data_IF_984519109035
#
_entry.id   IF_984519109035
#
_cell.length_a   1.000
_cell.length_b   1.000
_cell.length_c   1.000
_cell.angle_alpha   90.00
_cell.angle_beta   90.00
_cell.angle_gamma   90.00
#
_symmetry.space_group_name_H-M   'P 1'
#
loop_
_entity.id
_entity.type
_entity.pdbx_description
1 polymer ?
#
# COMPACT_ATOMS: atom_id res chain seq x y z
N UNK A 1 -9.99 21.76 -2.19
CA UNK A 1 -10.04 21.50 -3.39
C UNK A 1 -8.30 21.58 -4.21
N UNK A 2 -7.88 22.77 -4.06
CA UNK A 2 -6.23 21.90 -4.38
C UNK A 2 -5.70 21.28 -4.02
N UNK A 3 -5.64 20.65 -3.14
CA UNK A 3 -4.98 19.22 -2.52
C UNK A 3 -5.54 18.27 -3.70
N UNK A 4 -6.49 18.07 -3.43
CA UNK A 4 -7.28 17.08 -4.31
C UNK A 4 -7.11 17.46 -6.01
N UNK A 5 -6.92 18.21 -5.98
CA UNK A 5 -6.66 18.62 -7.57
C UNK A 5 -5.15 18.32 -8.20
N UNK A 6 -4.33 18.41 -7.34
CA UNK A 6 -2.61 18.04 -7.27
C UNK A 6 -2.56 16.65 -7.25
N UNK A 7 -3.26 15.90 -6.43
CA UNK A 7 -3.79 14.45 -5.95
C UNK A 7 -4.56 13.70 -6.93
N UNK A 8 -5.65 13.95 -8.06
CA UNK A 8 -6.15 13.52 -8.80
C UNK A 8 -5.25 13.88 -10.07
N UNK A 9 -4.80 14.72 -10.37
CA UNK A 9 -3.27 14.96 -11.75
C UNK A 9 -2.23 14.11 -11.42
N UNK A 10 -1.85 13.20 -10.47
CA UNK A 10 -1.03 12.44 -10.13
C UNK A 10 -1.19 10.88 -10.10
N UNK A 11 -2.49 10.82 -9.13
CA UNK A 11 -3.42 9.85 -9.52
C UNK A 11 -3.61 9.28 -11.12
N UNK A 12 -4.25 10.01 -12.10
CA UNK A 12 -4.12 9.50 -13.28
C UNK A 12 -3.20 9.01 -14.23
N UNK A 13 -1.90 9.29 -13.68
CA UNK A 13 -0.68 8.69 -14.63
C UNK A 13 -0.29 7.45 -13.60
N UNK A 14 -0.84 7.28 -12.21
CA UNK A 14 -0.63 5.75 -11.83
C UNK A 14 -1.64 4.94 -12.13
N UNK A 15 -3.15 5.29 -12.62
CA UNK A 15 -4.28 4.62 -12.69
C UNK A 15 -4.06 3.49 -14.02
N UNK A 16 -3.42 4.42 -15.06
CA UNK A 16 -3.28 3.77 -15.83
C UNK A 16 -2.59 2.21 -16.11
N UNK A 17 -1.79 1.75 -14.79
CA UNK A 17 -1.23 0.75 -14.87
C UNK A 17 -2.02 -0.61 -13.95
N UNK A 18 -3.09 -0.28 -13.41
CA UNK A 18 -3.94 -0.52 -12.56
C UNK A 18 -5.39 -1.35 -12.98
N UNK A 19 -5.49 -1.27 -14.54
CA UNK A 19 -6.16 -2.47 -15.12
C UNK A 19 -6.42 -3.75 -14.92
N UNK A 20 -5.05 -4.66 -14.51
CA UNK A 20 -5.44 -6.08 -14.67
C UNK A 20 -5.81 -7.20 -13.26
N UNK A 21 -6.54 -6.04 -12.62
CA UNK A 21 -6.65 -6.70 -10.63
C UNK A 21 -7.98 -7.37 -10.35
N UNK A 22 -8.91 -7.41 -11.83
CA UNK A 22 -10.55 -7.83 -11.49
C UNK A 22 -10.55 -9.45 -10.96
N UNK A 23 -9.85 -10.61 -11.27
CA UNK A 23 -10.00 -12.01 -10.86
C UNK A 23 -9.30 -12.66 -9.90
N UNK A 24 -8.47 -11.99 -9.43
CA UNK A 24 -7.67 -13.02 -7.97
C UNK A 24 -8.40 -12.97 -7.03
N UNK A 25 -9.68 -14.12 -7.14
CA UNK A 25 -10.32 -14.93 -6.18
C UNK A 25 -9.51 -16.37 -6.31
N UNK A 26 -8.92 -17.10 -5.03
CA UNK A 26 -9.41 -18.47 -4.73
C UNK A 26 -8.65 -19.07 -5.03
N UNK A 27 -7.49 -19.31 -6.13
CA UNK A 27 -6.37 -20.17 -6.24
C UNK A 27 -5.12 -19.58 -5.21
N UNK A 28 -4.03 -20.58 -5.15
CA UNK A 28 -2.94 -20.31 -4.27
C UNK A 28 -1.86 -19.96 -5.54
N UNK A 29 -1.84 -18.72 -5.33
CA UNK A 29 -0.67 -17.76 -6.27
C UNK A 29 -1.08 -16.01 -6.18
N UNK A 30 -2.38 -16.01 -5.34
CA UNK A 30 -2.97 -14.54 -5.05
C UNK A 30 -2.16 -13.58 -4.80
N UNK A 31 -1.57 -14.35 -3.26
CA UNK A 31 -0.31 -13.31 -2.61
C UNK A 31 0.76 -13.10 -3.31
N UNK A 32 1.20 -14.34 -4.10
CA UNK A 32 2.77 -14.10 -5.30
C UNK A 32 2.44 -13.29 -6.16
N UNK A 33 0.96 -12.81 -6.77
CA UNK A 33 0.89 -11.93 -7.94
C UNK A 33 0.85 -10.34 -7.07
N UNK A 34 0.35 -10.48 -6.07
CA UNK A 34 -0.20 -9.20 -5.23
C UNK A 34 1.71 -8.90 -4.61
N UNK A 35 2.83 -9.62 -4.65
CA UNK A 35 3.81 -9.54 -4.45
C UNK A 35 4.64 -8.79 -5.37
N UNK A 36 4.12 -9.73 -6.46
CA UNK A 36 4.89 -9.01 -7.88
C UNK A 36 4.44 -8.01 -8.79
N UNK A 37 3.19 -7.50 -7.83
CA UNK A 37 2.75 -5.81 -8.06
C UNK A 37 3.44 -5.10 -7.13
N UNK A 38 4.39 -5.26 -6.29
CA UNK A 38 5.14 -4.38 -5.31
C UNK A 38 6.18 -3.64 -6.53
N UNK A 39 6.15 -2.71 -6.70
CA UNK A 39 7.47 -1.67 -6.86
C UNK A 39 8.71 -2.93 -6.77
N UNK A 40 9.83 -3.09 -7.79
CA UNK A 40 11.00 -3.70 -7.42
C UNK A 40 11.60 -3.30 -6.49
N UNK A 41 12.48 -1.96 -6.46
CA UNK A 41 12.96 -1.64 -4.97
C UNK A 41 11.98 -1.92 -4.14
N UNK A 42 10.77 -1.76 -3.95
CA UNK A 42 9.90 -2.33 -2.38
C UNK A 42 10.28 -3.91 -2.27
N UNK A 43 10.35 -4.68 -3.41
CA UNK A 43 10.29 -5.99 -3.11
C UNK A 43 11.58 -6.35 -2.76
N UNK A 44 12.73 -5.46 -3.22
CA UNK A 44 13.94 -5.75 -2.67
C UNK A 44 14.41 -5.32 -1.25
N UNK A 45 13.61 -3.86 -0.97
CA UNK A 45 13.50 -3.93 0.94
C UNK A 45 13.42 -4.74 1.25
N UNK A 46 11.96 -5.60 1.10
CA UNK A 46 11.08 -6.44 1.71
C UNK A 46 12.28 -7.69 1.89
N UNK A 47 12.49 -8.06 0.62
CA UNK A 47 13.10 -9.32 0.76
C UNK A 47 15.08 -9.15 1.10
N UNK A 48 15.69 -8.28 0.48
CA UNK A 48 16.93 -8.66 0.79
C UNK A 48 17.27 -7.53 1.79
N UNK A 49 16.84 -6.48 2.52
CA UNK A 49 16.77 -5.89 3.55
C UNK A 49 16.13 -6.09 5.18
N UNK A 50 16.83 -5.51 5.96
CA UNK A 50 15.81 -5.71 7.17
C UNK A 50 14.63 -4.78 7.18
N UNK A 51 12.84 -5.35 6.71
CA UNK A 51 12.09 -3.95 6.66
C UNK A 51 11.80 -4.10 8.34
N UNK A 52 11.31 -2.74 8.65
CA UNK A 52 10.66 -2.70 10.44
C UNK A 52 9.06 -3.50 10.38
N UNK A 53 9.31 -4.80 10.97
CA UNK A 53 8.17 -5.55 11.13
C UNK A 53 6.87 -4.95 11.58
N UNK A 54 7.37 -4.59 12.77
CA UNK A 54 6.38 -3.62 13.17
C UNK A 54 5.88 -2.65 12.99
N UNK A 55 6.31 -2.00 11.77
CA UNK A 55 5.95 -0.97 11.13
C UNK A 55 4.89 -1.50 9.81
N UNK A 56 5.19 -2.51 9.05
CA UNK A 56 4.90 -3.01 8.39
C UNK A 56 3.09 -3.68 8.82
N UNK A 57 3.28 -4.53 10.29
CA UNK A 57 1.81 -5.06 10.93
C UNK A 57 1.50 -4.28 11.31
N UNK A 58 1.78 -2.72 11.55
CA UNK A 58 1.14 -1.49 11.89
C UNK A 58 -0.09 -0.86 10.94
N UNK A 59 0.98 -0.44 9.70
CA UNK A 59 0.08 0.22 8.75
C UNK A 59 -0.65 -1.42 8.28
N UNK A 60 -0.55 -2.82 8.11
CA UNK A 60 -1.08 -3.25 7.89
C UNK A 60 -2.69 -3.04 8.25
N UNK A 61 -2.60 -2.99 9.77
CA UNK A 61 -3.96 -3.24 10.89
C UNK A 61 -4.93 -1.99 10.31
N UNK A 62 -3.67 -0.94 10.33
CA UNK A 62 -4.90 0.28 10.36
C UNK A 62 -5.16 0.46 9.00
N UNK A 63 -4.75 -0.01 7.95
CA UNK A 63 -5.19 0.45 6.38
C UNK A 63 -6.32 -0.51 6.14
N UNK A 64 -6.51 -1.80 6.97
CA UNK A 64 -7.27 -2.79 6.39
C UNK A 64 -8.47 -2.91 7.64
N UNK A 65 -8.68 -2.20 8.70
CA UNK A 65 -9.35 -1.47 9.66
C UNK A 65 -10.20 -0.32 8.82
N UNK A 66 -9.35 0.41 8.06
CA UNK A 66 -10.20 2.06 8.13
C UNK A 66 -10.63 1.06 6.41
N UNK A 67 -10.16 0.81 5.69
CA UNK A 67 -10.75 0.34 4.16
C UNK A 67 -11.79 -0.51 4.18
N UNK A 68 -11.53 -1.42 5.53
CA UNK A 68 -13.16 -2.51 5.58
C UNK A 68 -14.14 -1.82 6.12
N UNK A 69 -14.03 -0.57 7.08
CA UNK A 69 -15.35 0.10 7.15
C UNK A 69 -15.55 1.45 6.56
N UNK A 70 -14.60 1.87 5.62
CA UNK A 70 -15.25 3.35 5.09
C UNK A 70 -14.18 2.45 3.51
N UNK A 71 -14.84 1.42 2.44
CA UNK A 71 -13.64 1.23 1.02
C UNK A 71 -14.02 2.31 0.26
N UNK A 72 -14.47 3.47 0.12
CA UNK A 72 -13.94 4.74 -0.69
C UNK A 72 -13.41 6.17 0.05
N UNK A 73 -12.91 5.93 1.48
CA UNK A 73 -12.14 6.39 1.79
C UNK A 73 -11.18 7.11 1.47
N UNK A 74 -10.83 7.58 2.20
CA UNK A 74 -9.27 8.23 1.96
C UNK A 74 -8.54 8.32 3.60
N UNK A 75 -7.88 7.76 3.48
CA UNK A 75 -6.48 7.62 4.57
C UNK A 75 -5.46 8.68 4.64
N UNK A 76 -5.24 9.10 5.94
CA UNK A 76 -4.66 10.52 5.91
C UNK A 76 -3.84 10.55 7.09
N UNK A 77 -2.44 10.96 7.44
CA UNK A 77 -1.53 10.81 7.76
C UNK A 77 -0.53 11.74 7.37
N UNK A 78 0.28 11.94 8.49
CA UNK A 78 1.75 12.59 8.85
C UNK A 78 2.84 11.93 9.13
N UNK A 79 3.75 11.01 7.79
CA UNK A 79 4.74 10.51 8.50
C UNK A 79 5.96 10.76 8.05
N UNK A 80 6.83 11.78 9.15
CA UNK A 80 8.35 12.33 9.30
C UNK A 80 9.26 11.64 8.23
N UNK A 81 9.70 9.99 8.85
CA UNK A 81 10.73 9.39 8.34
C UNK A 81 9.97 8.78 7.21
N UNK A 82 11.34 8.37 6.46
CA UNK A 82 11.10 7.82 4.81
C UNK A 82 10.95 6.84 4.86
N UNK A 83 11.37 5.79 5.59
CA UNK A 83 11.51 4.69 5.51
C UNK A 83 10.30 4.15 6.16
N UNK A 84 9.59 4.60 6.88
CA UNK A 84 7.93 4.18 7.43
C UNK A 84 7.24 5.11 6.77
N UNK A 85 7.72 5.97 5.09
CA UNK A 85 6.47 5.81 4.08
C UNK A 85 6.82 4.77 3.22
N UNK A 86 8.14 3.97 3.39
CA UNK A 86 8.22 3.26 2.12
C UNK A 86 7.41 2.00 2.92
N UNK A 87 7.57 1.74 4.31
CA UNK A 87 6.61 0.69 4.41
C UNK A 87 5.62 0.89 4.09
N UNK A 88 4.57 2.00 4.24
CA UNK A 88 3.26 2.06 4.26
C UNK A 88 2.96 2.12 2.47
N UNK A 89 4.01 2.74 2.19
CA UNK A 89 3.57 1.91 0.00
C UNK A 89 3.95 0.85 0.05
N UNK A 90 4.66 -0.18 0.48
CA UNK A 90 4.69 -1.19 0.27
C UNK A 90 3.23 -2.17 0.54
N UNK A 91 2.53 -1.85 1.72
CA UNK A 91 1.39 -2.53 2.65
C UNK A 91 0.46 -1.90 1.55
N UNK A 92 0.40 -0.37 1.22
CA UNK A 92 -0.43 -0.01 0.23
C UNK A 92 -0.89 -0.53 -1.11
N UNK A 93 0.29 -1.02 -1.81
CA UNK A 93 0.65 -1.78 -2.59
C UNK A 93 -0.15 -3.23 -3.19
N UNK A 94 0.40 -3.74 -1.71
CA UNK A 94 -0.06 -5.33 -1.35
C UNK A 94 -1.11 -5.54 -0.78
N UNK A 95 -2.31 -4.35 -0.27
CA UNK A 95 -3.60 -4.13 -0.36
C UNK A 95 -4.49 -3.61 -1.88
N UNK A 96 -3.99 -3.16 -3.10
CA UNK A 96 -3.98 -2.83 -3.93
C UNK A 96 -4.05 -1.45 -3.81
N UNK A 97 -4.26 -0.62 -2.87
CA UNK A 97 -4.27 0.40 -2.51
C UNK A 97 -3.74 1.78 -2.98
N UNK A 98 -4.05 3.04 -3.17
CA UNK A 98 -2.86 4.08 -3.75
C UNK A 98 -2.46 4.62 -2.79
N UNK A 99 -1.24 4.76 -2.96
CA UNK A 99 -0.23 5.68 -1.69
C UNK A 99 0.38 6.58 -2.44
N UNK A 100 0.07 8.21 -1.61
CA UNK A 100 0.63 9.63 -2.12
C UNK A 100 1.09 9.69 -1.11
N UNK A 101 2.50 10.72 -1.43
CA UNK A 101 3.24 11.85 -0.59
C UNK A 101 3.67 13.37 -1.10
N UNK A 102 2.78 13.95 -0.76
CA UNK A 102 3.03 14.99 -1.00
C UNK A 102 3.58 16.46 0.17
N UNK A 103 4.06 17.47 -0.13
CA UNK A 103 4.15 18.68 0.95
C UNK A 103 3.05 19.56 0.51
N UNK A 104 2.98 19.99 2.01
CA UNK A 104 1.27 20.46 1.58
C UNK A 104 1.97 22.31 1.71
N UNK A 105 1.01 22.86 1.69
CA UNK A 105 0.79 24.73 1.35
C UNK A 105 1.91 25.06 3.09
N UNK A 106 1.81 24.79 3.70
CA UNK A 106 2.66 24.81 4.75
C UNK A 106 3.98 23.72 4.83
N UNK A 107 4.19 23.36 3.98
CA UNK A 107 5.96 22.59 3.46
C UNK A 107 5.80 21.15 4.75
N UNK A 108 4.76 20.77 5.25
CA UNK A 108 4.50 19.53 6.05
C UNK A 108 4.05 18.40 5.16
N UNK A 109 4.75 17.61 4.77
CA UNK A 109 4.68 16.02 4.44
C UNK A 109 3.75 15.10 4.62
N UNK A 110 2.68 15.37 3.95
CA UNK A 110 1.65 14.43 4.04
C UNK A 110 1.45 13.00 3.27
N UNK A 111 0.52 12.21 3.56
CA UNK A 111 0.30 11.05 3.06
C UNK A 111 -0.69 10.28 3.38
N UNK A 112 -1.50 10.08 2.03
CA UNK A 112 -2.44 9.87 1.39
C UNK A 112 -2.69 8.50 1.00
N UNK A 113 -3.43 7.48 1.76
CA UNK A 113 -4.09 6.31 0.92
C UNK A 113 -5.47 5.95 0.79
N UNK A 114 -5.68 5.54 -0.65
CA UNK A 114 -7.54 5.48 -1.39
C UNK A 114 -7.58 4.03 -1.96
N UNK A 115 -8.59 3.77 -1.97
CA UNK A 115 -8.73 2.45 -2.79
C UNK A 115 -9.50 3.33 -4.06
N UNK A 116 -8.47 2.96 -4.80
CA UNK A 116 -9.49 3.13 -6.43
C UNK A 116 -10.80 1.99 -6.94
N UNK A 117 -11.01 1.03 -6.22
CA UNK A 117 -12.27 0.13 -6.67
C UNK A 117 -12.69 0.60 -5.48
N UNK A 118 -14.37 -0.12 -5.89
CA UNK A 118 -15.71 0.22 -5.68
C UNK A 118 -15.52 -0.80 -4.11
N UNK A 119 -15.10 -1.48 -3.31
CA UNK A 119 -14.93 -2.39 -2.70
C UNK A 119 -13.54 -2.85 -2.34
N UNK A 120 -13.18 -2.99 -1.11
CA UNK A 120 -11.83 -3.40 -0.71
C UNK A 120 -12.08 -4.77 -0.17
N UNK A 121 -10.90 -5.53 -0.78
CA UNK A 121 -10.51 -7.00 -0.62
C UNK A 121 -9.12 -7.25 0.39
N UNK A 122 -9.46 -7.56 1.50
CA UNK A 122 -8.10 -7.78 1.89
C UNK A 122 -7.48 -8.78 1.54
N UNK A 123 -6.18 -9.21 1.38
CA UNK A 123 -5.54 -10.46 1.29
C UNK A 123 -6.32 -11.58 2.15
N UNK A 124 -5.37 -12.76 2.23
CA UNK A 124 -5.69 -14.18 3.18
C UNK A 124 -4.38 -14.03 4.02
N UNK A 125 -3.56 -13.23 3.48
CA UNK A 125 -1.87 -13.43 4.39
C UNK A 125 -1.67 -11.96 4.17
N UNK A 126 -1.17 -11.65 5.28
CA UNK A 126 -0.29 -10.09 5.84
C UNK A 126 0.85 -10.17 4.86
N UNK A 127 1.37 -9.24 4.45
CA UNK A 127 2.53 -8.96 3.98
C UNK A 127 3.83 -9.38 4.42
N UNK A 128 3.31 -8.60 5.92
CA UNK A 128 4.99 -9.12 6.74
C UNK A 128 4.50 -11.00 6.83
N UNK A 129 3.55 -11.42 7.13
CA UNK A 129 3.57 -13.30 6.94
C UNK A 129 4.22 -13.82 5.94
N UNK A 130 4.14 -12.92 4.68
CA UNK A 130 4.23 -13.76 3.73
C UNK A 130 5.76 -13.69 3.05
N UNK A 131 6.28 -12.38 3.54
CA UNK A 131 7.96 -11.70 3.53
C UNK A 131 8.60 -12.45 4.10
N UNK A 132 8.03 -12.74 5.61
CA UNK A 132 8.71 -13.43 6.30
C UNK A 132 8.86 -15.12 5.85
N UNK A 133 7.93 -15.62 5.09
CA UNK A 133 7.76 -17.05 4.70
C UNK A 133 8.89 -17.39 3.46
N UNK A 134 8.77 -16.03 2.44
CA UNK A 134 9.43 -16.01 1.84
C UNK A 134 11.17 -15.80 1.95
N UNK A 135 11.54 -15.59 3.06
CA UNK A 135 12.61 -15.24 3.78
C UNK A 135 12.70 -16.48 4.59
N UNK A 136 12.47 -18.00 4.55
CA UNK A 136 12.71 -19.05 5.57
C UNK A 136 12.53 -18.28 7.28
N UNK A 137 11.94 -17.13 7.09
CA UNK A 137 11.77 -16.79 9.02
C UNK A 137 10.46 -17.54 9.63
N UNK A 138 9.87 -18.20 9.08
CA UNK A 138 8.61 -18.98 9.77
C UNK A 138 8.96 -19.41 10.90
#
# INVERSE_FOLDING_TARGET
MEILNAYEKKCNHFASCQANASSLDSSAGGEELRFQHLDDGLRDVLLCQWPSWIKLEKFEEELVDYFASKPSGIWKTVIKDSFDRLMLRAVSQWLFLQCLSFFDRRGKRRTCVRNSKEVFRAPRERLSAFVRRKRGLS
#
